data_IF_098455208024
#
_entry.id   IF_098455208024
#
_cell.length_a   1.000
_cell.length_b   1.000
_cell.length_c   1.000
_cell.angle_alpha   90.00
_cell.angle_beta   90.00
_cell.angle_gamma   90.00
#
_symmetry.space_group_name_H-M   'P 1'
#
loop_
_entity.id
_entity.type
_entity.pdbx_description
1 polymer ?
#
# COMPACT_ATOMS: atom_id res chain seq x y z
N UNK A 1 29.63 -17.89 2.46
CA UNK A 1 28.09 -17.75 2.14
C UNK A 1 28.90 -16.76 0.97
N UNK A 2 28.82 -17.56 -0.38
CA UNK A 2 28.81 -16.64 -1.80
C UNK A 2 27.71 -15.54 -1.94
N UNK A 3 29.06 -14.08 -1.94
CA UNK A 3 28.17 -12.76 -1.78
C UNK A 3 27.54 -13.21 -2.97
N UNK A 4 26.49 -12.58 -3.29
CA UNK A 4 25.30 -12.21 -4.46
C UNK A 4 25.69 -11.29 -5.48
N UNK A 5 25.39 -12.02 -6.23
CA UNK A 5 26.41 -10.71 -7.37
C UNK A 5 25.47 -10.77 -8.86
N UNK A 6 24.84 -9.83 -9.40
CA UNK A 6 23.95 -9.54 -10.51
C UNK A 6 24.44 -10.76 -11.43
N UNK A 7 25.76 -11.13 -11.70
CA UNK A 7 26.20 -11.83 -12.75
C UNK A 7 25.95 -13.47 -12.28
N UNK A 8 25.68 -14.04 -11.27
CA UNK A 8 24.89 -15.13 -10.72
C UNK A 8 24.09 -15.55 -11.35
N UNK A 9 22.91 -14.36 -11.76
CA UNK A 9 21.91 -14.22 -12.55
C UNK A 9 21.56 -14.17 -13.70
N UNK A 10 21.84 -14.56 -14.62
CA UNK A 10 22.30 -14.02 -16.07
C UNK A 10 21.24 -14.74 -16.62
N UNK A 11 20.32 -15.58 -16.61
CA UNK A 11 18.69 -15.90 -17.00
C UNK A 11 17.71 -14.44 -16.69
N UNK A 12 17.74 -14.83 -15.27
CA UNK A 12 17.24 -13.51 -14.44
C UNK A 12 17.27 -12.03 -15.12
N UNK A 13 18.45 -11.57 -15.04
CA UNK A 13 18.85 -10.25 -15.60
C UNK A 13 18.37 -10.05 -16.73
N UNK A 14 18.89 -11.12 -18.06
CA UNK A 14 18.51 -11.20 -19.67
C UNK A 14 16.97 -10.49 -19.48
N UNK A 15 16.32 -11.57 -18.18
CA UNK A 15 14.61 -11.34 -18.60
C UNK A 15 14.06 -10.07 -17.90
N UNK A 16 14.97 -9.58 -16.94
CA UNK A 16 13.96 -8.08 -16.40
C UNK A 16 14.36 -7.28 -17.58
N UNK A 17 13.21 -6.47 -17.25
CA UNK A 17 12.75 -5.04 -18.29
C UNK A 17 13.64 -3.98 -18.38
N UNK A 18 14.17 -3.94 -16.68
CA UNK A 18 15.59 -3.33 -16.56
C UNK A 18 16.96 -3.65 -16.18
N UNK A 19 17.80 -3.78 -16.48
CA UNK A 19 18.58 -4.77 -15.83
C UNK A 19 19.43 -3.59 -14.96
N UNK A 20 19.49 -2.50 -14.86
CA UNK A 20 19.84 -1.40 -13.53
C UNK A 20 19.17 -1.79 -12.68
N UNK A 21 18.17 -1.84 -12.88
CA UNK A 21 16.69 -2.22 -11.40
C UNK A 21 17.07 -3.56 -10.66
N UNK A 22 17.17 -4.52 -11.79
CA UNK A 22 17.42 -5.76 -11.67
C UNK A 22 18.82 -5.83 -10.56
N UNK A 23 19.89 -5.49 -10.64
CA UNK A 23 21.12 -5.23 -10.68
C UNK A 23 21.26 -4.43 -8.96
N UNK A 24 20.74 -3.76 -9.10
CA UNK A 24 20.22 -2.68 -7.74
C UNK A 24 19.83 -3.79 -6.78
N UNK A 25 18.48 -4.26 -7.24
CA UNK A 25 17.48 -5.18 -6.45
C UNK A 25 18.43 -6.28 -5.80
N UNK A 26 19.26 -6.93 -6.74
CA UNK A 26 20.37 -8.36 -6.27
C UNK A 26 21.76 -7.12 -5.24
N UNK A 27 21.59 -6.02 -5.60
CA UNK A 27 22.78 -5.64 -4.46
C UNK A 27 22.33 -5.27 -3.30
N UNK A 28 21.04 -4.81 -3.09
CA UNK A 28 19.88 -4.79 -2.04
C UNK A 28 20.14 -5.83 -1.20
N UNK A 29 19.53 -7.13 -1.64
CA UNK A 29 19.26 -8.28 -1.05
C UNK A 29 20.93 -8.55 -0.60
N UNK A 30 21.94 -8.60 -1.22
CA UNK A 30 23.18 -8.92 -0.95
C UNK A 30 23.43 -8.28 0.81
N UNK A 31 23.18 -6.78 0.59
CA UNK A 31 24.17 -5.77 1.20
C UNK A 31 22.83 -5.98 2.58
N UNK A 32 21.21 -6.37 2.38
CA UNK A 32 20.90 -6.74 3.07
C UNK A 32 21.35 -7.94 4.38
N UNK A 33 21.43 -9.35 3.34
CA UNK A 33 22.11 -10.27 4.06
C UNK A 33 23.47 -9.90 4.84
N UNK A 34 24.22 -9.52 4.32
CA UNK A 34 25.92 -9.52 4.95
C UNK A 34 25.94 -7.97 5.80
N UNK A 35 24.82 -7.08 6.24
CA UNK A 35 24.13 -5.97 7.72
C UNK A 35 23.84 -7.07 8.04
N UNK A 36 23.46 -8.34 7.99
CA UNK A 36 21.66 -8.89 9.14
C UNK A 36 20.63 -8.09 8.98
N UNK A 37 20.41 -7.30 8.18
CA UNK A 37 19.05 -6.03 8.18
C UNK A 37 18.60 -5.58 7.05
N UNK A 38 17.36 -5.23 6.74
CA UNK A 38 16.83 -4.84 5.34
C UNK A 38 15.72 -3.49 5.77
N UNK A 39 15.36 -2.81 5.29
CA UNK A 39 14.62 -1.79 5.16
C UNK A 39 13.47 -2.29 4.60
N UNK A 40 12.21 -2.07 5.25
CA UNK A 40 10.86 -2.44 4.58
C UNK A 40 10.89 -2.12 3.37
N UNK A 41 10.99 -0.57 3.00
CA UNK A 41 10.63 -0.52 1.77
C UNK A 41 11.82 -0.65 0.60
N UNK A 42 13.12 -1.20 0.70
CA UNK A 42 14.28 -1.44 0.04
C UNK A 42 13.69 -3.08 -0.17
N UNK A 43 13.02 -3.87 0.76
CA UNK A 43 13.04 -4.82 0.71
C UNK A 43 11.83 -4.96 -0.22
N UNK A 44 11.01 -4.83 -0.05
CA UNK A 44 9.68 -4.62 -0.91
C UNK A 44 9.90 -4.12 -2.75
N UNK A 45 10.58 -2.82 -2.67
CA UNK A 45 10.92 -2.40 -4.09
C UNK A 45 11.76 -3.89 -4.80
N UNK A 46 12.74 -4.42 -3.84
CA UNK A 46 13.78 -5.29 -4.43
C UNK A 46 12.46 -6.71 -5.12
N UNK A 47 12.26 -7.26 -4.05
CA UNK A 47 11.07 -8.25 -3.88
C UNK A 47 10.32 -8.24 -5.52
N UNK A 48 9.52 -7.01 -5.54
CA UNK A 48 8.82 -6.76 -6.65
C UNK A 48 9.33 -7.30 -8.04
N UNK A 49 10.96 -5.81 -8.04
CA UNK A 49 11.51 -6.20 -9.44
C UNK A 49 11.86 -7.72 -9.79
N UNK A 50 13.06 -8.35 -8.60
CA UNK A 50 13.03 -9.88 -8.86
C UNK A 50 12.49 -10.47 -8.88
N UNK A 51 10.66 -10.76 -8.83
CA UNK A 51 9.66 -11.40 -8.73
C UNK A 51 9.37 -11.22 -10.25
N UNK A 52 9.13 -10.05 -10.82
CA UNK A 52 8.79 -10.16 -12.41
C UNK A 52 10.21 -10.60 -13.20
N UNK A 53 11.35 -10.66 -12.63
CA UNK A 53 12.48 -10.57 -13.58
C UNK A 53 12.35 -12.50 -13.32
N UNK A 54 11.95 -12.85 -12.49
CA UNK A 54 11.48 -14.47 -12.11
C UNK A 54 10.28 -14.97 -13.05
N UNK A 55 8.98 -14.05 -12.93
CA UNK A 55 8.26 -14.37 -14.03
C UNK A 55 8.56 -14.42 -15.66
N UNK A 56 8.74 -13.27 -15.97
CA UNK A 56 9.16 -13.15 -17.36
C UNK A 56 10.47 -14.17 -17.68
N UNK A 57 10.93 -14.62 -16.84
CA UNK A 57 12.27 -15.67 -17.09
C UNK A 57 12.04 -16.73 -17.21
N UNK A 58 10.99 -16.89 -16.30
CA UNK A 58 10.04 -18.73 -16.41
C UNK A 58 9.45 -18.51 -17.75
N UNK A 59 8.71 -17.75 -17.84
CA UNK A 59 7.62 -17.83 -19.27
C UNK A 59 8.55 -17.91 -20.28
N UNK A 60 9.47 -17.22 -20.26
CA UNK A 60 10.57 -17.46 -21.58
C UNK A 60 11.41 -19.00 -21.83
N UNK A 61 12.29 -19.49 -20.30
CA UNK A 61 13.34 -20.64 -20.33
C UNK A 61 12.33 -21.86 -20.49
N UNK A 62 10.82 -21.80 -19.63
CA UNK A 62 10.23 -22.70 -19.78
C UNK A 62 9.04 -23.04 -20.39
N UNK A 63 7.99 -21.86 -20.06
CA UNK A 63 6.51 -21.84 -20.58
C UNK A 63 6.41 -21.99 -21.96
N UNK A 64 7.01 -21.02 -22.41
CA UNK A 64 7.50 -20.56 -23.79
C UNK A 64 7.98 -21.95 -24.70
N UNK A 65 8.86 -22.56 -24.46
CA UNK A 65 9.36 -23.35 -25.40
C UNK A 65 9.02 -25.06 -25.07
N UNK A 66 8.04 -24.99 -23.84
CA UNK A 66 7.65 -26.44 -23.64
C UNK A 66 6.53 -26.83 -23.61
N UNK A 67 5.30 -25.50 -22.74
CA UNK A 67 4.15 -25.64 -22.29
C UNK A 67 3.46 -24.67 -22.82
N UNK A 68 3.59 -23.61 -23.72
CA UNK A 68 2.76 -22.60 -24.03
C UNK A 68 2.74 -22.60 -25.71
N UNK A 69 1.16 -22.31 -26.13
CA UNK A 69 0.79 -22.52 -27.58
C UNK A 69 0.58 -23.99 -28.34
N UNK A 70 0.23 -24.71 -27.10
CA UNK A 70 -0.12 -25.99 -27.42
C UNK A 70 1.09 -26.95 -27.37
N UNK A 71 2.32 -26.82 -26.84
CA UNK A 71 3.33 -27.40 -26.99
C UNK A 71 3.13 -28.12 -25.86
N UNK A 72 2.02 -28.35 -24.78
CA UNK A 72 2.24 -28.83 -23.46
C UNK A 72 1.20 -30.54 -23.95
N UNK A 73 1.08 -30.57 -25.22
CA UNK A 73 -0.01 -31.57 -26.06
C UNK A 73 1.19 -32.65 -26.42
N UNK A 74 2.51 -32.43 -26.29
CA UNK A 74 4.15 -32.88 -27.11
C UNK A 74 4.64 -33.13 -25.60
N UNK A 75 4.46 -32.53 -24.51
CA UNK A 75 4.98 -33.39 -23.35
C UNK A 75 4.48 -34.71 -22.87
N UNK A 76 5.41 -35.52 -22.21
CA UNK A 76 4.58 -36.70 -21.45
C UNK A 76 3.48 -36.39 -20.72
N UNK A 77 2.47 -37.01 -20.62
CA UNK A 77 1.41 -36.63 -19.14
C UNK A 77 2.11 -36.46 -17.74
N UNK A 78 2.63 -37.18 -17.42
CA UNK A 78 3.91 -37.16 -16.30
C UNK A 78 4.41 -36.09 -15.85
N UNK A 79 4.91 -35.42 -17.10
CA UNK A 79 5.48 -33.85 -17.21
C UNK A 79 4.56 -32.93 -17.11
N UNK A 80 3.62 -33.01 -17.99
CA UNK A 80 2.50 -31.80 -17.99
C UNK A 80 1.99 -31.62 -16.48
N UNK A 81 1.65 -33.15 -15.61
CA UNK A 81 0.89 -32.98 -14.68
C UNK A 81 1.91 -32.70 -13.37
N UNK A 82 3.47 -32.88 -13.62
CA UNK A 82 4.29 -32.15 -12.75
C UNK A 82 4.57 -30.79 -12.76
N UNK A 83 4.54 -30.36 -14.02
CA UNK A 83 4.70 -28.96 -14.24
C UNK A 83 3.68 -28.16 -13.93
N UNK A 84 2.49 -28.77 -14.23
CA UNK A 84 0.88 -28.25 -13.55
C UNK A 84 0.63 -28.20 -12.21
N UNK A 85 1.56 -29.16 -11.01
CA UNK A 85 1.25 -29.14 -10.11
C UNK A 85 1.54 -27.75 -9.10
N UNK A 86 2.17 -26.45 -9.96
CA UNK A 86 3.10 -25.18 -9.65
C UNK A 86 2.62 -24.57 -9.94
N UNK A 87 2.83 -23.26 -9.70
CA UNK A 87 2.94 -22.12 -10.20
C UNK A 87 4.10 -20.82 -9.90
N UNK A 88 4.05 -20.86 -11.06
CA UNK A 88 5.64 -19.45 -10.55
C UNK A 88 5.37 -18.10 -11.18
N UNK A 89 4.97 -17.44 -10.50
CA UNK A 89 4.55 -15.72 -10.37
C UNK A 89 5.71 -15.00 -9.78
N UNK A 90 6.51 -15.27 -8.66
CA UNK A 90 7.03 -14.50 -7.62
C UNK A 90 8.50 -15.42 -7.27
N UNK A 91 9.52 -14.42 -6.77
CA UNK A 91 10.58 -15.26 -6.00
C UNK A 91 10.78 -16.49 -5.34
N UNK A 92 9.70 -16.01 -4.34
CA UNK A 92 9.53 -17.24 -3.29
C UNK A 92 8.97 -18.27 -3.74
N UNK A 93 8.36 -18.42 -4.95
CA UNK A 93 7.63 -19.88 -5.21
C UNK A 93 9.09 -20.43 -5.83
N UNK A 94 10.16 -20.43 -6.16
CA UNK A 94 11.36 -20.98 -6.22
C UNK A 94 11.51 -21.99 -5.18
N UNK A 95 11.56 -21.27 -3.81
CA UNK A 95 11.63 -22.18 -2.60
C UNK A 95 10.86 -23.86 -2.92
N UNK A 96 9.45 -23.65 -3.42
CA UNK A 96 8.92 -24.93 -3.17
C UNK A 96 9.00 -25.71 -4.66
N UNK A 97 9.13 -24.98 -5.59
CA UNK A 97 9.89 -25.40 -6.98
C UNK A 97 10.78 -25.84 -6.89
N UNK A 98 11.66 -25.52 -5.80
CA UNK A 98 13.36 -26.53 -5.86
C UNK A 98 13.56 -27.85 -6.00
N UNK A 99 12.25 -27.43 -4.21
CA UNK A 99 11.87 -28.59 -3.60
C UNK A 99 11.55 -29.98 -4.14
N UNK A 100 10.32 -29.28 -5.24
CA UNK A 100 9.58 -30.51 -6.03
C UNK A 100 10.36 -31.29 -7.09
N UNK A 101 11.67 -30.01 -7.67
CA UNK A 101 11.88 -31.00 -8.59
C UNK A 101 13.63 -31.50 -8.19
N UNK A 102 13.99 -30.95 -6.99
CA UNK A 102 14.65 -32.22 -6.27
C UNK A 102 14.20 -33.74 -6.24
N UNK A 103 13.06 -33.53 -6.24
CA UNK A 103 12.37 -35.08 -5.24
C UNK A 103 11.80 -35.89 -6.59
N UNK A 104 11.75 -35.10 -7.75
CA UNK A 104 10.94 -35.67 -9.00
C UNK A 104 12.26 -36.68 -9.33
N UNK A 105 11.92 -37.67 -10.36
CA UNK A 105 12.52 -38.74 -11.49
C UNK A 105 12.06 -38.41 -12.75
N UNK A 106 11.54 -37.42 -12.87
CA UNK A 106 11.40 -37.13 -14.26
C UNK A 106 12.38 -36.88 -14.82
N UNK A 107 12.72 -37.05 -16.09
CA UNK A 107 13.82 -36.59 -16.82
C UNK A 107 13.14 -35.97 -18.06
N UNK A 108 13.96 -35.00 -19.15
CA UNK A 108 13.61 -34.68 -20.26
C UNK A 108 13.54 -33.21 -20.57
N UNK A 109 13.95 -32.36 -21.84
CA UNK A 109 14.52 -31.22 -21.91
C UNK A 109 13.60 -29.81 -21.11
N UNK A 110 12.12 -30.19 -20.63
CA UNK A 110 11.14 -29.24 -20.04
C UNK A 110 12.22 -29.38 -18.48
N UNK A 111 12.40 -30.59 -17.96
CA UNK A 111 12.73 -30.73 -16.43
C UNK A 111 13.97 -30.21 -16.58
N UNK A 112 14.61 -30.59 -17.45
CA UNK A 112 16.29 -29.96 -17.54
C UNK A 112 16.28 -28.27 -17.30
N UNK A 113 15.38 -27.84 -18.20
CA UNK A 113 14.92 -26.22 -18.13
C UNK A 113 14.58 -25.59 -16.92
N UNK A 114 13.27 -26.52 -16.53
CA UNK A 114 13.40 -26.22 -15.08
C UNK A 114 13.85 -26.14 -13.49
N UNK A 115 14.71 -27.20 -14.12
CA UNK A 115 15.90 -27.71 -13.01
C UNK A 115 17.05 -26.55 -13.11
N UNK A 116 17.30 -26.12 -14.14
CA UNK A 116 18.60 -25.14 -14.51
C UNK A 116 17.48 -23.69 -14.05
N UNK A 117 16.77 -22.74 -14.50
CA UNK A 117 16.30 -22.19 -13.91
C UNK A 117 16.30 -22.22 -12.31
N UNK A 118 15.58 -23.07 -11.99
CA UNK A 118 15.49 -23.08 -10.26
C UNK A 118 16.67 -23.06 -9.56
N UNK A 119 17.70 -23.72 -9.91
CA UNK A 119 19.17 -23.91 -9.71
C UNK A 119 19.52 -22.30 -9.64
N UNK A 120 19.12 -21.49 -10.60
CA UNK A 120 19.73 -20.31 -10.79
C UNK A 120 19.27 -19.33 -9.81
N UNK A 121 17.80 -19.33 -9.60
CA UNK A 121 16.79 -18.55 -9.01
C UNK A 121 16.95 -18.47 -7.54
N UNK A 122 17.23 -20.06 -6.98
CA UNK A 122 17.29 -20.27 -5.98
C UNK A 122 18.05 -19.94 -4.57
N UNK A 123 19.18 -19.45 -5.08
CA UNK A 123 20.37 -19.06 -3.79
C UNK A 123 19.57 -17.26 -3.45
N UNK A 124 18.80 -16.86 -4.31
CA UNK A 124 18.57 -15.34 -4.64
C UNK A 124 16.93 -15.43 -3.94
N UNK A 125 16.53 -16.44 -3.77
CA UNK A 125 14.90 -16.74 -2.87
C UNK A 125 15.12 -17.20 -2.23
N UNK A 126 16.05 -17.68 -1.31
CA UNK A 126 17.07 -17.99 0.28
C UNK A 126 17.50 -16.66 0.67
N UNK A 127 17.79 -15.85 0.17
CA UNK A 127 18.13 -14.90 0.53
C UNK A 127 17.38 -13.89 1.21
N UNK A 128 16.49 -13.39 0.28
CA UNK A 128 15.38 -12.80 0.47
C UNK A 128 14.16 -13.44 1.57
N UNK A 129 14.22 -14.94 1.55
CA UNK A 129 13.56 -15.61 3.12
C UNK A 129 14.18 -15.19 4.09
N UNK A 130 15.71 -15.25 4.32
CA UNK A 130 16.67 -15.01 5.28
C UNK A 130 16.40 -13.76 5.90
N UNK A 131 15.57 -12.67 5.44
CA UNK A 131 15.42 -11.02 5.90
C UNK A 131 14.58 -11.30 6.43
N UNK A 132 13.36 -12.06 6.50
CA UNK A 132 11.85 -11.92 6.88
C UNK A 132 11.58 -11.43 8.31
N UNK A 133 12.58 -12.15 8.92
CA UNK A 133 12.61 -11.50 10.46
C UNK A 133 13.63 -10.16 10.65
N UNK A 134 14.47 -9.61 9.71
CA UNK A 134 15.40 -8.82 9.96
C UNK A 134 14.99 -7.71 9.29
N UNK A 135 13.90 -7.38 9.25
CA UNK A 135 13.17 -6.22 8.56
C UNK A 135 12.82 -4.74 9.41
N UNK A 136 13.62 -4.22 8.88
CA UNK A 136 13.61 -2.51 9.86
C UNK A 136 12.34 -1.89 9.45
N UNK A 137 11.45 -1.13 10.12
CA UNK A 137 10.01 -0.92 9.91
C UNK A 137 10.60 0.84 9.64
N UNK A 138 10.26 1.98 8.83
CA UNK A 138 10.24 2.98 8.53
C UNK A 138 11.43 3.81 8.11
N UNK A 139 11.55 4.96 7.48
CA UNK A 139 11.93 5.81 6.75
C UNK A 139 13.74 5.26 7.44
N UNK A 140 14.62 5.69 6.75
CA UNK A 140 16.04 6.15 6.81
C UNK A 140 16.24 7.25 7.86
N UNK A 141 17.06 7.59 8.87
CA UNK A 141 17.61 8.73 9.19
C UNK A 141 17.97 9.80 8.46
N UNK A 142 17.64 10.88 8.85
CA UNK A 142 18.28 11.67 7.80
C UNK A 142 19.46 11.76 8.16
N UNK A 143 20.85 11.57 6.89
CA UNK A 143 21.94 11.79 7.11
C UNK A 143 22.72 13.26 6.99
N UNK A 144 21.71 14.02 6.98
CA UNK A 144 21.89 15.50 7.22
C UNK A 144 22.13 15.81 8.92
N UNK A 145 23.17 17.10 9.19
CA UNK A 145 23.09 17.28 10.90
C UNK A 145 21.52 17.50 11.31
N UNK A 146 21.61 17.00 12.16
CA UNK A 146 20.00 17.33 13.30
C UNK A 146 19.63 19.33 13.36
N UNK A 147 18.24 19.08 12.50
CA UNK A 147 18.55 20.75 12.39
C UNK A 147 18.29 21.10 13.78
N UNK A 148 18.83 22.50 14.10
CA UNK A 148 19.07 22.75 15.53
C UNK A 148 17.61 23.26 15.94
N UNK A 149 17.58 22.85 17.46
CA UNK A 149 16.03 22.54 18.18
C UNK A 149 15.93 24.18 18.57
N UNK A 150 14.58 24.89 17.72
CA UNK A 150 14.67 26.42 18.37
C UNK A 150 13.98 26.17 19.40
N UNK A 151 15.13 27.06 20.29
CA UNK A 151 14.70 26.70 21.87
C UNK A 151 13.14 27.50 21.89
N UNK A 152 12.97 28.94 20.94
CA UNK A 152 11.63 29.63 21.36
C UNK A 152 10.87 28.95 20.51
N UNK A 153 10.19 27.61 19.87
CA UNK A 153 9.33 27.00 19.40
C UNK A 153 8.07 27.11 20.36
N UNK A 154 7.31 27.73 20.23
CA UNK A 154 5.91 27.57 21.39
C UNK A 154 5.37 26.62 19.83
N UNK A 155 4.69 25.31 21.34
CA UNK A 155 4.28 24.16 20.68
C UNK A 155 2.67 24.61 21.71
N UNK A 156 1.52 24.41 20.84
CA UNK A 156 0.05 24.71 21.71
C UNK A 156 -0.88 23.48 20.91
N UNK A 157 -2.37 23.79 21.65
CA UNK A 157 -3.22 22.50 20.97
C UNK A 157 -4.04 23.42 19.83
N UNK A 158 -3.77 22.58 18.54
CA UNK A 158 -4.54 23.34 17.57
C UNK A 158 -6.03 22.32 17.91
N UNK A 159 -7.27 23.59 17.59
CA UNK A 159 -8.38 23.79 17.67
C UNK A 159 -9.67 23.00 17.02
N UNK A 160 -8.68 22.08 16.23
CA UNK A 160 -9.27 21.36 14.77
C UNK A 160 -9.31 19.86 15.05
N UNK A 161 -7.70 19.49 15.07
CA UNK A 161 -7.13 18.67 15.16
C UNK A 161 -7.08 17.93 16.71
N UNK A 162 -6.88 18.97 17.48
CA UNK A 162 -6.16 18.76 18.94
C UNK A 162 -4.76 18.33 19.08
N UNK A 163 -4.38 17.98 18.32
CA UNK A 163 -2.80 18.18 18.24
C UNK A 163 -2.03 19.10 18.47
N UNK A 164 -0.75 18.39 19.21
CA UNK A 164 0.49 20.09 19.77
C UNK A 164 0.99 19.99 18.51
N UNK A 165 0.96 21.01 17.99
CA UNK A 165 1.59 21.84 16.65
C UNK A 165 2.18 23.18 17.64
N UNK A 166 2.79 23.52 16.41
CA UNK A 166 3.97 25.00 16.75
C UNK A 166 3.01 25.86 16.13
N UNK A 167 2.97 27.05 17.17
CA UNK A 167 2.63 28.36 16.68
C UNK A 167 3.29 29.07 15.86
N UNK A 168 3.10 29.94 14.87
CA UNK A 168 3.83 31.14 13.86
C UNK A 168 2.47 31.90 14.02
N UNK A 169 2.86 33.52 14.56
CA UNK A 169 2.59 34.28 13.99
C UNK A 169 0.97 34.41 14.85
N UNK A 170 0.78 34.00 16.06
CA UNK A 170 -0.16 33.40 16.70
C UNK A 170 -1.34 32.72 16.59
N UNK A 171 -1.04 32.00 15.39
CA UNK A 171 -1.96 30.53 15.23
C UNK A 171 -1.20 29.45 14.77
N UNK A 172 -2.00 27.91 14.36
CA UNK A 172 -1.10 27.08 14.19
C UNK A 172 0.06 26.92 12.66
N UNK A 173 0.63 26.88 12.93
CA UNK A 173 1.43 26.56 11.77
C UNK A 173 1.54 25.30 10.70
N UNK A 174 1.95 25.22 9.52
CA UNK A 174 0.99 24.33 8.84
C UNK A 174 1.62 22.89 9.24
N UNK A 175 0.97 21.89 9.01
CA UNK A 175 1.30 20.43 10.22
C UNK A 175 0.52 19.40 9.24
N UNK A 176 0.40 19.52 7.89
CA UNK A 176 -0.82 19.08 7.62
C UNK A 176 -1.87 18.56 7.48
N UNK A 177 -2.51 17.48 7.52
CA UNK A 177 -3.66 16.68 7.90
C UNK A 177 -3.67 15.27 8.20
N UNK A 178 -3.89 14.82 9.50
CA UNK A 178 -3.93 13.19 10.42
C UNK A 178 -5.21 13.37 10.43
N UNK A 179 -6.23 12.50 10.25
CA UNK A 179 -7.17 12.21 11.25
C UNK A 179 -7.30 10.70 11.89
N UNK A 180 -8.08 11.02 12.60
CA UNK A 180 -8.81 9.40 13.24
C UNK A 180 -10.22 9.47 12.20
N UNK A 181 -10.15 8.83 11.09
CA UNK A 181 -11.59 8.59 10.22
C UNK A 181 -11.60 8.99 9.02
N UNK A 182 -12.85 9.71 8.68
CA UNK A 182 -13.36 9.70 7.30
C UNK A 182 -13.61 11.16 6.94
N UNK A 183 -11.90 11.83 6.56
CA UNK A 183 -11.51 13.62 6.35
C UNK A 183 -11.62 14.09 5.59
N UNK A 184 -12.11 15.09 5.04
CA UNK A 184 -11.70 15.87 3.62
C UNK A 184 -9.74 16.00 3.10
N UNK A 185 -9.87 16.21 1.58
CA UNK A 185 -8.52 15.39 1.16
C UNK A 185 -8.05 17.08 0.87
N UNK A 186 -7.45 17.85 2.00
CA UNK A 186 -7.25 18.92 1.72
C UNK A 186 -5.36 19.62 2.12
N UNK A 187 -5.09 20.13 1.75
CA UNK A 187 -3.82 20.22 1.69
C UNK A 187 -2.99 20.58 2.94
N UNK A 188 -4.42 21.02 3.93
CA UNK A 188 -3.87 21.83 5.08
C UNK A 188 -4.70 21.50 5.97
N UNK A 189 -4.73 21.91 7.34
CA UNK A 189 -5.73 21.27 8.28
C UNK A 189 -6.49 22.54 8.32
N UNK A 190 -7.76 23.12 8.31
CA UNK A 190 -8.78 24.27 8.94
C UNK A 190 -8.17 24.61 9.64
N UNK A 191 -7.51 24.10 10.91
CA UNK A 191 -6.48 25.10 12.41
C UNK A 191 -5.74 26.01 12.22
N UNK A 192 -4.94 26.10 11.01
CA UNK A 192 -4.06 26.97 10.63
C UNK A 192 -4.92 28.52 10.62
N UNK A 193 -5.81 28.44 10.72
CA UNK A 193 -6.54 29.90 10.70
C UNK A 193 -7.02 30.42 12.12
N UNK A 194 -6.47 29.96 12.58
CA UNK A 194 -7.05 29.98 14.41
C UNK A 194 -6.17 29.92 14.98
N UNK A 195 -5.65 30.77 16.20
CA UNK A 195 -5.74 30.76 17.63
C UNK A 195 -5.41 29.51 18.00
N UNK A 196 -4.40 28.79 19.04
CA UNK A 196 -4.47 27.90 19.64
C UNK A 196 -5.48 27.80 20.62
N UNK A 197 -5.97 26.66 21.60
CA UNK A 197 -6.97 26.08 22.06
C UNK A 197 -6.57 26.82 23.39
N UNK A 198 -5.67 26.92 23.84
CA UNK A 198 -5.43 28.21 24.93
C UNK A 198 -5.55 29.37 24.75
N UNK A 199 -5.82 29.52 24.12
CA UNK A 199 -5.40 31.15 23.35
C UNK A 199 -7.23 31.47 23.56
N UNK A 200 -7.83 30.80 22.36
CA UNK A 200 -9.21 30.92 21.61
C UNK A 200 -10.02 29.57 21.53
N UNK A 201 -11.39 29.73 21.62
CA UNK A 201 -12.06 28.32 20.84
C UNK A 201 -12.58 28.69 19.92
N UNK A 202 -12.49 29.71 18.80
CA UNK A 202 -12.79 30.64 17.84
C UNK A 202 -12.62 29.01 16.61
N UNK A 203 -11.47 28.16 16.70
CA UNK A 203 -11.59 27.63 15.62
C UNK A 203 -12.34 25.76 16.42
N UNK A 204 -12.98 25.51 17.21
CA UNK A 204 -13.44 24.38 18.21
C UNK A 204 -14.95 25.05 17.63
N UNK A 205 -15.78 26.18 17.69
CA UNK A 205 -16.56 26.89 17.35
C UNK A 205 -17.16 26.71 15.85
N UNK A 206 -15.81 26.82 14.97
CA UNK A 206 -16.17 26.61 13.55
C UNK A 206 -15.96 25.09 13.21
N UNK A 207 -15.05 24.47 14.36
CA UNK A 207 -15.13 22.87 13.72
C UNK A 207 -16.43 22.33 14.23
N UNK A 208 -16.86 22.64 15.31
CA UNK A 208 -18.46 22.63 15.41
C UNK A 208 -19.51 22.57 14.31
N UNK A 209 -19.41 24.24 13.97
CA UNK A 209 -20.40 24.44 13.10
C UNK A 209 -19.94 23.74 11.70
N UNK A 210 -18.82 23.39 11.39
CA UNK A 210 -18.78 22.37 9.84
C UNK A 210 -19.15 21.25 10.12
N UNK A 211 -19.22 20.58 11.48
CA UNK A 211 -19.42 19.37 11.49
C UNK A 211 -21.16 18.95 11.37
N UNK A 212 -21.70 20.28 11.91
CA UNK A 212 -23.09 20.32 12.06
C UNK A 212 -23.85 20.50 10.54
N UNK A 213 -23.03 21.27 9.80
CA UNK A 213 -23.13 21.47 8.43
C UNK A 213 -23.10 20.04 7.27
N UNK A 214 -22.11 19.59 7.65
CA UNK A 214 -21.99 17.79 7.15
C UNK A 214 -22.94 17.36 7.60
N UNK A 215 -23.30 17.18 8.86
CA UNK A 215 -24.29 16.16 9.16
C UNK A 215 -25.86 16.58 8.52
N UNK A 216 -26.07 18.18 8.64
CA UNK A 216 -26.90 18.26 7.73
C UNK A 216 -27.11 18.16 6.18
N UNK A 217 -26.35 18.13 5.54
CA UNK A 217 -25.69 17.27 4.17
C UNK A 217 -26.10 16.27 3.95
N UNK A 218 -25.33 15.44 5.04
CA UNK A 218 -25.55 14.09 4.53
C UNK A 218 -27.23 13.41 4.94
N UNK A 219 -28.21 14.32 6.45
CA UNK A 219 -29.26 13.85 6.42
C UNK A 219 -30.39 14.34 5.07
N UNK A 220 -30.05 15.06 4.99
CA UNK A 220 -30.26 15.68 3.80
C UNK A 220 -30.31 14.87 2.36
N UNK A 221 -29.23 14.33 1.97
CA UNK A 221 -28.62 13.47 0.98
C UNK A 221 -28.99 12.01 1.14
N UNK A 222 -29.44 12.02 2.60
CA UNK A 222 -30.17 9.96 2.78
C UNK A 222 -31.76 10.42 2.81
N UNK A 223 -32.23 11.71 3.01
CA UNK A 223 -33.40 11.75 2.77
C UNK A 223 -34.12 11.65 1.07
N UNK A 224 -32.87 12.36 0.58
CA UNK A 224 -33.62 12.70 -1.39
C UNK A 224 -32.62 11.22 -1.69
N UNK A 225 -32.00 10.18 -0.77
CA UNK A 225 -31.87 9.04 -1.70
C UNK A 225 -32.75 8.18 -2.53
N UNK A 226 -33.98 8.43 -2.17
CA UNK A 226 -34.90 7.64 -3.31
C UNK A 226 -35.62 8.09 -4.34
N UNK A 227 -35.29 9.08 -4.26
CA UNK A 227 -35.88 10.47 -5.29
C UNK A 227 -34.40 10.73 -6.44
N UNK A 228 -33.24 10.22 -6.20
CA UNK A 228 -32.15 10.76 -6.87
C UNK A 228 -32.28 9.46 -7.81
N UNK A 229 -31.49 10.57 -9.26
CA UNK A 229 -31.87 10.03 -10.67
C UNK A 229 -30.09 9.66 -11.22
N UNK A 230 -29.39 9.80 -10.44
CA UNK A 230 -28.17 9.55 -10.95
C UNK A 230 -27.39 8.43 -9.97
N UNK A 231 -26.23 7.90 -9.64
CA UNK A 231 -25.13 7.49 -8.66
C UNK A 231 -23.99 6.99 -9.36
N UNK A 232 -22.72 7.52 -8.65
CA UNK A 232 -21.63 6.87 -9.32
C UNK A 232 -21.21 5.65 -8.99
N UNK A 233 -20.66 4.75 -10.04
CA UNK A 233 -20.20 3.52 -9.86
C UNK A 233 -18.69 3.46 -10.41
N UNK A 234 -17.84 2.52 -9.55
CA UNK A 234 -16.52 2.47 -10.36
C UNK A 234 -16.59 0.93 -10.47
N UNK A 235 -16.64 1.19 -11.64
CA UNK A 235 -15.97 0.08 -13.08
C UNK A 235 -14.22 -0.29 -12.59
N UNK A 236 -14.68 -1.71 -13.27
CA UNK A 236 -13.18 -2.12 -12.91
C UNK A 236 -11.50 -1.67 -13.57
N UNK A 237 -11.50 -0.99 -14.20
CA UNK A 237 -10.92 -0.32 -15.00
C UNK A 237 -10.41 1.15 -14.06
N UNK A 238 -11.12 1.39 -12.56
CA UNK A 238 -10.91 2.13 -11.68
C UNK A 238 -11.53 3.51 -12.21
N UNK A 239 -12.53 3.62 -13.34
CA UNK A 239 -13.24 4.96 -14.33
C UNK A 239 -14.44 4.75 -13.24
N UNK A 240 -15.16 6.10 -12.83
CA UNK A 240 -16.41 6.30 -12.45
C UNK A 240 -17.13 6.79 -13.09
N UNK A 241 -18.53 5.63 -13.48
CA UNK A 241 -19.42 6.22 -14.21
C UNK A 241 -20.88 6.79 -13.62
N UNK A 242 -21.55 7.49 -14.16
CA UNK A 242 -22.81 7.55 -13.70
C UNK A 242 -23.61 6.64 -14.04
N UNK A 243 -24.84 6.10 -12.96
CA UNK A 243 -25.54 4.99 -13.49
C UNK A 243 -27.17 5.67 -13.21
N UNK A 244 -27.93 5.58 -13.87
CA UNK A 244 -29.29 5.70 -13.73
C UNK A 244 -30.71 4.61 -12.94
N UNK A 245 -31.31 4.42 -12.51
CA UNK A 245 -32.92 3.54 -12.02
C UNK A 245 -32.34 2.92 -13.05
N UNK A 246 -32.91 2.53 -14.07
CA UNK A 246 -32.86 1.77 -15.74
C UNK A 246 -31.88 0.86 -15.65
N UNK A 247 -30.30 1.00 -14.71
CA UNK A 247 -28.82 0.04 -14.72
C UNK A 247 -29.22 -0.85 -14.07
N UNK A 248 -29.18 -2.02 -14.30
CA UNK A 248 -29.09 -3.61 -13.35
C UNK A 248 -28.60 -3.52 -12.19
N UNK A 249 -27.46 -2.38 -12.00
CA UNK A 249 -26.92 -2.15 -10.99
C UNK A 249 -27.36 -1.70 -9.87
N UNK A 250 -27.99 -0.54 -10.32
CA UNK A 250 -28.82 0.63 -9.77
C UNK A 250 -29.57 0.10 -8.21
N UNK A 251 -30.05 -1.23 -8.00
CA UNK A 251 -30.43 -1.68 -6.88
C UNK A 251 -29.65 -1.78 -5.12
N UNK A 252 -27.97 -2.56 -5.97
CA UNK A 252 -27.75 -2.53 -5.14
C UNK A 252 -26.64 -1.30 -5.21
N UNK A 253 -26.40 -0.70 -6.07
CA UNK A 253 -25.52 0.90 -6.08
C UNK A 253 -26.22 1.87 -4.96
N UNK A 254 -27.55 1.85 -4.71
CA UNK A 254 -28.56 2.80 -4.10
C UNK A 254 -28.57 1.83 -2.61
N UNK A 255 -28.57 0.66 -2.70
CA UNK A 255 -28.17 -0.07 -1.17
C UNK A 255 -27.27 0.69 -0.59
N UNK A 256 -26.05 0.71 -1.27
CA UNK A 256 -24.69 0.77 -0.57
C UNK A 256 -24.59 1.85 0.02
N UNK A 257 -25.19 2.72 -1.64
CA UNK A 257 -24.96 4.53 -1.39
C UNK A 257 -25.65 5.09 0.23
N UNK A 258 -26.97 4.50 0.57
CA UNK A 258 -27.81 4.61 1.74
C UNK A 258 -26.90 3.75 2.87
N UNK A 259 -26.44 2.76 2.96
CA UNK A 259 -25.94 2.06 4.16
C UNK A 259 -24.51 3.37 4.60
N UNK A 260 -24.00 3.64 3.53
CA UNK A 260 -22.65 4.81 3.56
C UNK A 260 -23.27 5.92 4.51
N UNK A 261 -24.41 6.22 3.56
CA UNK A 261 -24.84 7.81 4.12
C UNK A 261 -25.44 7.69 5.89
N UNK A 262 -25.91 6.60 6.31
CA UNK A 262 -26.59 6.41 7.32
C UNK A 262 -25.06 5.85 8.37
N UNK A 263 -24.32 5.11 7.92
CA UNK A 263 -22.85 5.23 8.38
C UNK A 263 -22.12 6.61 8.90
N UNK A 264 -21.99 7.47 8.16
CA UNK A 264 -21.78 8.91 7.89
C UNK A 264 -21.96 9.58 8.94
N UNK A 265 -23.49 9.72 9.23
CA UNK A 265 -24.17 10.10 9.55
C UNK A 265 -24.31 9.66 11.21
N UNK A 266 -24.34 8.25 11.50
CA UNK A 266 -23.69 7.86 12.52
C UNK A 266 -22.26 8.57 13.60
N UNK A 267 -21.32 8.94 12.68
CA UNK A 267 -19.52 8.60 12.75
C UNK A 267 -19.98 9.95 13.45
N UNK A 268 -20.61 11.25 12.08
CA UNK A 268 -20.62 12.43 12.32
C UNK A 268 -21.48 12.84 13.97
N UNK A 269 -22.35 11.88 14.03
CA UNK A 269 -23.77 12.65 15.09
C UNK A 269 -21.98 12.62 16.43
N UNK A 270 -21.59 11.10 17.18
CA UNK A 270 -20.82 11.00 17.67
C UNK A 270 -19.71 11.76 18.09
N UNK A 271 -19.15 12.41 16.80
CA UNK A 271 -18.04 13.08 16.70
C UNK A 271 -18.16 14.60 17.43
N UNK A 272 -20.00 15.28 16.40
CA UNK A 272 -20.54 16.34 17.39
C UNK A 272 -20.67 16.31 18.68
N UNK A 273 -21.08 14.97 19.43
CA UNK A 273 -21.44 14.89 21.07
C UNK A 273 -19.91 15.26 21.32
N UNK A 274 -18.96 14.81 21.12
CA UNK A 274 -17.33 14.85 21.71
C UNK A 274 -17.19 15.98 21.10
N UNK A 275 -17.70 16.98 20.24
CA UNK A 275 -17.25 18.12 20.06
C UNK A 275 -17.58 19.47 20.84
N UNK A 276 -18.82 19.14 21.03
CA UNK A 276 -19.93 20.25 21.83
C UNK A 276 -19.63 20.08 23.50
N UNK A 277 -19.56 18.65 23.73
CA UNK A 277 -18.89 18.46 24.98
C UNK A 277 -17.26 19.01 25.48
N UNK A 278 -16.57 19.01 24.75
CA UNK A 278 -15.63 20.03 24.69
C UNK A 278 -15.55 21.35 24.56
N UNK A 279 -16.25 21.87 23.62
CA UNK A 279 -16.60 23.55 23.71
C UNK A 279 -17.22 23.89 25.25
N UNK A 280 -18.15 22.94 25.74
CA UNK A 280 -18.67 22.99 27.00
C UNK A 280 -17.62 23.60 27.90
N UNK A 281 -17.09 22.13 28.21
CA UNK A 281 -15.87 21.94 29.21
C UNK A 281 -14.52 23.01 29.04
N UNK A 282 -14.43 23.66 27.53
CA UNK A 282 -13.73 24.47 27.54
C UNK A 282 -13.52 25.85 28.16
N UNK A 283 -12.10 26.44 28.91
CA UNK A 283 -11.54 27.25 29.77
C UNK A 283 -10.58 28.07 29.55
N UNK A 284 -10.37 29.17 28.70
CA UNK A 284 -8.84 29.91 28.18
C UNK A 284 -7.90 29.43 29.24
N UNK A 285 -7.01 29.29 28.82
CA UNK A 285 -6.14 28.85 29.91
C UNK A 285 -4.54 29.55 29.26
N UNK A 286 -3.78 30.91 29.81
CA UNK A 286 -3.24 31.93 29.55
C UNK A 286 -1.60 31.24 29.61
#
# INVERSE_FOLDING_TARGET
>A
MTTLHPDHFPSLRAAARRPDQFDKAVYAIADGVASGSIRNIVLKDAKDTLSRAVDAGWEKAVEDPFFFAGRYQQQPEAVYTFYSSFTVMYLHDMLAVSKKLAKTKLEGAAIDAMRTFAAEALPLAEAVASLKDKVIKGRAPSTGPAKPVNPNKIVKTCPCCFRQIAVTDGTMAHHGYQRPGHGWQTASCPGIRFKPLEVSDEGLVWLVGATEKRLSDLSRDLGAADTCTTLPYRVASRQIVQIDPTDARWPRTLSIYKANLESDIRFVETDLSHLRKRLEEWRPQP
#
